data_IF_924801490956
#
_entry.id   IF_924801490956
#
_cell.length_a   1.000
_cell.length_b   1.000
_cell.length_c   1.000
_cell.angle_alpha   90.00
_cell.angle_beta   90.00
_cell.angle_gamma   90.00
#
_symmetry.space_group_name_H-M   'P 1'
#
loop_
_entity.id
_entity.type
_entity.pdbx_description
1 polymer ?
#
# COMPACT_ATOMS: atom_id res chain seq x y z
N UNK A 1 -13.93 -1.97 -3.04
CA UNK A 1 -13.52 -0.29 -2.98
C UNK A 1 -12.28 -0.17 -1.96
N UNK A 2 -11.84 0.99 -2.27
CA UNK A 2 -10.64 1.41 -0.90
C UNK A 2 -11.65 1.44 -0.09
N UNK A 3 -12.33 2.80 0.45
CA UNK A 3 -13.63 2.99 1.06
C UNK A 3 -14.20 1.61 1.96
N UNK A 4 -14.21 0.65 1.19
CA UNK A 4 -14.65 -0.42 2.43
C UNK A 4 -13.63 -1.58 2.76
N UNK A 5 -12.72 -1.70 2.06
CA UNK A 5 -11.95 -2.11 2.74
C UNK A 5 -11.18 -1.43 3.97
N UNK A 6 -10.81 -0.02 3.80
CA UNK A 6 -10.32 0.42 4.94
C UNK A 6 -11.33 0.24 6.02
N UNK A 7 -12.96 0.55 5.76
CA UNK A 7 -13.87 0.67 6.75
C UNK A 7 -14.25 -0.58 7.74
N UNK A 8 -13.65 -1.82 6.61
CA UNK A 8 -13.89 -2.93 7.42
C UNK A 8 -12.68 -4.04 8.08
N UNK A 9 -11.41 -3.09 7.75
CA UNK A 9 -10.56 -3.79 8.19
C UNK A 9 -9.85 -2.91 9.24
N UNK A 10 -10.01 -3.46 10.68
CA UNK A 10 -10.17 -2.88 12.07
C UNK A 10 -8.48 -2.85 11.81
N UNK A 11 -7.48 -3.54 11.67
CA UNK A 11 -6.11 -3.70 11.74
C UNK A 11 -5.72 -2.29 10.87
N UNK A 12 -5.90 -2.35 9.76
CA UNK A 12 -5.78 -1.78 8.48
C UNK A 12 -6.24 -0.21 9.01
N UNK A 13 -7.15 -0.06 8.86
CA UNK A 13 -7.65 1.30 9.83
C UNK A 13 -6.72 1.59 10.86
N UNK A 14 -6.44 0.89 11.86
CA UNK A 14 -4.98 1.19 12.74
C UNK A 14 -3.92 1.54 12.33
N UNK A 15 -3.38 1.08 11.46
CA UNK A 15 -2.37 1.09 10.67
C UNK A 15 -2.17 2.34 10.08
N UNK A 16 -3.06 2.28 9.40
CA UNK A 16 -3.21 4.02 8.82
C UNK A 16 -3.22 5.30 9.68
N UNK A 17 -4.09 5.03 10.70
CA UNK A 17 -4.14 5.63 11.89
C UNK A 17 -2.91 6.39 12.60
N UNK A 18 -1.97 5.29 12.87
CA UNK A 18 -0.28 5.21 13.27
C UNK A 18 0.45 6.31 12.17
N UNK A 19 0.72 5.67 10.97
CA UNK A 19 1.22 6.18 9.90
C UNK A 19 0.90 7.68 10.15
N UNK A 20 -0.41 8.08 9.81
CA UNK A 20 -0.71 9.39 9.71
C UNK A 20 -0.40 10.52 10.66
N UNK A 21 -0.61 9.70 12.07
CA UNK A 21 -0.22 10.32 13.17
C UNK A 21 1.37 10.55 13.18
N UNK A 22 2.56 9.26 13.60
CA UNK A 22 3.60 9.42 13.11
C UNK A 22 4.34 8.10 11.93
N UNK A 23 4.75 9.13 10.88
CA UNK A 23 5.11 8.72 9.43
C UNK A 23 6.68 7.33 9.73
N UNK A 24 6.85 7.64 11.21
CA UNK A 24 8.06 6.33 11.15
C UNK A 24 7.43 4.93 11.73
N UNK A 25 5.98 4.56 11.61
CA UNK A 25 5.29 3.73 11.40
C UNK A 25 4.86 3.04 10.30
N UNK A 26 5.54 4.01 9.42
CA UNK A 26 5.14 2.99 7.80
C UNK A 26 6.44 2.19 7.65
N UNK A 27 7.78 2.44 7.88
CA UNK A 27 8.83 1.56 8.02
C UNK A 27 8.19 0.27 8.41
N UNK A 28 7.86 0.09 9.63
CA UNK A 28 7.44 -1.40 10.28
C UNK A 28 6.17 -2.06 9.36
N UNK A 29 5.36 -1.16 9.04
CA UNK A 29 4.39 -1.47 8.10
C UNK A 29 4.54 -1.83 6.59
N UNK A 30 5.47 -1.28 6.06
CA UNK A 30 5.86 -1.46 4.74
C UNK A 30 5.56 -2.64 3.66
N UNK A 31 5.61 -3.93 4.70
CA UNK A 31 5.72 -5.34 3.91
C UNK A 31 4.37 -5.96 4.26
N UNK A 32 3.58 -5.17 5.26
CA UNK A 32 2.08 -5.73 5.86
C UNK A 32 1.39 -5.98 4.25
N UNK A 33 0.91 -7.07 4.37
CA UNK A 33 0.00 -7.51 2.49
C UNK A 33 -1.16 -6.58 2.49
N UNK A 34 -2.04 -6.29 3.47
CA UNK A 34 -3.58 -5.84 3.48
C UNK A 34 -2.46 -3.88 3.44
N UNK A 35 -2.20 -3.70 3.64
CA UNK A 35 -1.28 -2.11 3.39
C UNK A 35 -1.28 -2.10 2.27
N UNK A 36 -0.02 -2.89 2.06
CA UNK A 36 0.40 -2.99 0.16
C UNK A 36 -1.25 -2.57 -0.80
N UNK A 37 -1.79 -4.27 -0.15
CA UNK A 37 -2.61 -3.91 -1.51
C UNK A 37 -3.76 -2.57 -1.48
N UNK A 38 -4.06 -2.24 -0.10
CA UNK A 38 -4.86 -1.02 0.08
C UNK A 38 -3.94 -0.15 -0.67
N UNK A 39 -2.91 0.32 -0.55
CA UNK A 39 -2.08 1.42 -1.23
C UNK A 39 -2.18 1.32 -2.46
N UNK A 40 -1.93 0.14 -3.26
CA UNK A 40 -2.17 -0.21 -4.56
C UNK A 40 -3.51 -0.56 -5.43
N UNK A 41 -4.61 0.28 -4.43
CA UNK A 41 -5.47 0.50 -5.15
C UNK A 41 -5.62 1.93 -5.77
N UNK A 42 -4.96 2.09 -5.16
CA UNK A 42 -4.60 4.01 -5.69
C UNK A 42 -3.82 4.31 -7.09
N UNK A 43 -2.69 2.77 -6.98
CA UNK A 43 -2.13 3.00 -7.94
C UNK A 43 -2.69 3.40 -9.42
N UNK A 44 -2.06 3.92 -10.55
CA UNK A 44 -2.43 4.29 -11.62
C UNK A 44 -1.14 3.84 -13.03
N UNK A 45 -1.71 2.30 -12.89
CA UNK A 45 -0.96 1.50 -14.16
C UNK A 45 -0.53 2.16 -15.91
N UNK A 46 -1.53 3.20 -15.91
CA UNK A 46 -0.90 3.98 -17.30
C UNK A 46 0.09 5.03 -17.38
N UNK A 47 0.11 5.29 -16.03
CA UNK A 47 1.20 6.21 -15.59
C UNK A 47 3.18 5.31 -16.27
N UNK A 48 3.71 6.25 -16.73
CA UNK A 48 5.15 5.78 -16.80
C UNK A 48 5.53 6.05 -14.79
N UNK A 49 6.32 5.00 -14.84
CA UNK A 49 7.63 4.86 -13.44
C UNK A 49 8.05 6.30 -13.37
N UNK A 50 8.07 6.77 -12.17
CA UNK A 50 9.28 7.70 -11.76
C UNK A 50 10.38 7.30 -12.81
N UNK A 51 11.37 8.38 -13.21
CA UNK A 51 12.95 8.08 -13.73
C UNK A 51 14.16 7.46 -12.33
N UNK A 52 14.79 6.47 -12.40
CA UNK A 52 15.12 5.25 -11.69
C UNK A 52 14.44 4.39 -10.73
N UNK A 53 13.06 4.38 -11.24
CA UNK A 53 12.46 3.24 -10.75
C UNK A 53 11.57 1.92 -11.46
N UNK A 54 12.17 1.06 -11.13
CA UNK A 54 11.95 -0.48 -12.19
C UNK A 54 10.53 -1.27 -11.30
N UNK A 55 9.91 -1.32 -12.45
CA UNK A 55 9.04 -2.78 -12.12
C UNK A 55 9.55 -3.89 -12.12
N UNK A 56 9.97 -4.81 -11.23
CA UNK A 56 9.78 -6.65 -11.24
C UNK A 56 8.75 -7.30 -11.60
N UNK A 57 8.63 -8.50 -12.25
CA UNK A 57 7.50 -9.47 -11.70
C UNK A 57 8.27 -10.65 -11.12
N UNK A 58 7.37 -10.83 -10.17
CA UNK A 58 7.73 -12.54 -9.55
C UNK A 58 7.38 -13.31 -11.41
N UNK A 59 7.97 -14.67 -10.86
CA UNK A 59 7.44 -16.29 -11.70
C UNK A 59 5.86 -16.41 -12.13
N UNK A 60 5.02 -15.54 -11.01
CA UNK A 60 3.96 -15.72 -11.01
C UNK A 60 3.13 -14.53 -11.49
N UNK A 61 4.32 -13.63 -12.13
CA UNK A 61 3.44 -12.55 -12.99
C UNK A 61 3.40 -11.09 -11.83
N UNK A 62 3.66 -11.30 -10.59
CA UNK A 62 3.07 -10.31 -9.72
C UNK A 62 4.04 -9.46 -9.56
#
# INVERSE_FOLDING_TARGET
>A
SAYRMFTSNTCLKHMISKVRRDVQHFERYQHNRDLVNFLNLFSNKQLELPRGWEMKHDHTGK
#
